data_IF_432327668059
#
_entry.id   IF_432327668059
#
_cell.length_a   1.000
_cell.length_b   1.000
_cell.length_c   1.000
_cell.angle_alpha   90.00
_cell.angle_beta   90.00
_cell.angle_gamma   90.00
#
_symmetry.space_group_name_H-M   'P 1'
#
loop_
_entity.id
_entity.type
_entity.pdbx_description
1 polymer ?
#
# COMPACT_ATOMS: atom_id res chain seq x y z
N UNK A 1 -23.64 25.46 51.61
CA UNK A 1 -23.80 24.52 50.53
C UNK A 1 -22.47 24.08 49.78
N UNK A 2 -22.59 23.22 49.35
CA UNK A 2 -21.04 23.36 49.02
C UNK A 2 -21.28 22.89 47.13
N UNK A 3 -20.43 23.39 46.34
CA UNK A 3 -20.51 23.25 44.97
C UNK A 3 -19.13 23.24 44.52
N UNK A 4 -19.18 21.79 43.95
CA UNK A 4 -18.18 21.17 43.28
C UNK A 4 -18.11 21.28 41.88
N UNK A 5 -17.10 22.43 41.15
CA UNK A 5 -16.97 21.85 39.44
C UNK A 5 -16.12 21.43 39.24
N UNK A 6 -16.24 20.60 38.54
CA UNK A 6 -15.85 19.58 38.18
C UNK A 6 -15.04 20.15 36.24
N UNK A 7 -13.96 19.44 36.41
CA UNK A 7 -13.03 19.82 35.28
C UNK A 7 -13.56 19.48 33.85
N UNK A 8 -13.02 20.02 32.56
CA UNK A 8 -13.19 19.67 31.20
C UNK A 8 -11.93 19.59 30.50
N UNK A 9 -11.33 18.53 30.72
CA UNK A 9 -10.18 18.41 29.67
C UNK A 9 -10.71 18.36 27.75
N UNK A 10 -10.70 18.94 27.17
CA UNK A 10 -10.98 18.72 25.88
C UNK A 10 -9.40 18.05 25.08
N UNK A 11 -10.31 16.72 25.09
CA UNK A 11 -9.14 15.70 23.85
C UNK A 11 -9.78 16.28 22.94
N UNK A 12 -8.39 16.78 22.26
CA UNK A 12 -8.48 16.09 20.66
C UNK A 12 -8.45 15.38 20.10
N UNK A 13 -8.92 13.91 19.54
CA UNK A 13 -8.88 13.42 18.63
C UNK A 13 -8.30 13.25 17.14
N UNK A 14 -6.98 13.88 16.96
CA UNK A 14 -6.24 13.43 15.39
C UNK A 14 -7.33 12.28 14.95
N UNK A 15 -8.12 12.42 14.22
CA UNK A 15 -8.41 11.44 13.01
C UNK A 15 -7.49 11.49 12.18
N UNK A 16 -6.24 10.45 12.51
CA UNK A 16 -5.65 10.08 11.29
C UNK A 16 -6.91 8.97 10.44
N UNK A 17 -6.96 9.83 8.86
CA UNK A 17 -7.04 9.49 8.22
C UNK A 17 -6.56 7.94 7.31
N UNK A 18 -6.74 7.17 7.78
CA UNK A 18 -6.43 5.96 7.29
C UNK A 18 -7.07 5.71 6.08
N UNK A 19 -6.43 5.95 4.60
CA UNK A 19 -6.82 5.56 3.55
C UNK A 19 -6.94 3.55 3.67
N UNK A 20 -8.51 3.74 3.51
CA UNK A 20 -8.45 2.00 3.81
C UNK A 20 -8.20 1.75 2.26
N UNK A 21 -7.03 1.95 2.08
CA UNK A 21 -6.53 1.37 0.51
C UNK A 21 -5.17 0.40 0.48
N UNK A 22 -5.01 -0.64 0.03
CA UNK A 22 -4.31 -1.36 0.31
C UNK A 22 -3.93 -2.62 -1.11
N UNK A 23 -2.79 -3.03 -0.91
CA UNK A 23 -2.35 -4.09 -1.98
C UNK A 23 -1.45 -5.20 -1.73
N UNK A 24 -2.10 -6.33 -2.21
CA UNK A 24 -1.34 -7.64 -2.60
C UNK A 24 -0.95 -8.09 -3.53
N UNK A 25 0.03 -8.39 -3.31
CA UNK A 25 1.63 -8.77 -3.97
C UNK A 25 1.34 -10.64 -4.53
N UNK A 26 1.56 -10.95 -5.91
CA UNK A 26 0.98 -12.35 -5.90
C UNK A 26 2.04 -13.35 -6.78
N UNK A 27 2.43 -14.30 -5.97
CA UNK A 27 3.82 -15.04 -7.01
C UNK A 27 3.65 -15.24 -8.30
N UNK A 28 2.55 -15.27 -8.89
CA UNK A 28 1.88 -15.14 -10.51
C UNK A 28 1.42 -14.24 -11.26
N UNK A 29 1.51 -14.63 -12.52
CA UNK A 29 1.07 -13.11 -13.48
C UNK A 29 -0.22 -12.63 -13.83
N UNK A 30 -1.50 -13.35 -13.03
CA UNK A 30 -2.46 -13.02 -13.25
C UNK A 30 -3.15 -13.24 -12.00
N UNK A 31 -2.37 -12.77 -11.14
CA UNK A 31 -3.16 -12.80 -9.51
C UNK A 31 -3.16 -14.04 -8.80
N UNK A 32 -2.78 -14.40 -9.09
CA UNK A 32 -3.08 -16.01 -8.81
C UNK A 32 -1.64 -16.80 -7.86
N UNK A 33 -1.43 -18.17 -7.62
CA UNK A 33 -0.16 -18.40 -6.77
C UNK A 33 -0.43 -17.88 -5.25
N UNK A 34 0.75 -17.82 -4.65
CA UNK A 34 1.39 -17.38 -3.51
C UNK A 34 1.12 -16.20 -3.37
N UNK A 35 0.06 -16.14 -2.68
CA UNK A 35 -0.57 -14.69 -1.80
C UNK A 35 1.04 -13.74 -0.55
N UNK A 36 0.74 -12.40 -1.24
CA UNK A 36 1.76 -11.74 -0.38
C UNK A 36 0.68 -11.04 1.09
N UNK A 37 1.49 -10.36 1.73
CA UNK A 37 0.64 -9.75 2.90
C UNK A 37 -0.17 -8.47 2.16
N UNK A 38 -1.47 -8.42 3.02
CA UNK A 38 -2.19 -7.07 2.79
C UNK A 38 -1.60 -5.83 3.50
N UNK A 39 -1.40 -5.03 2.45
CA UNK A 39 0.00 -3.93 3.16
C UNK A 39 -0.73 -2.49 2.90
N UNK A 40 -0.66 -2.38 4.08
CA UNK A 40 -1.39 -0.34 4.04
C UNK A 40 -0.91 0.36 2.18
N UNK A 41 -1.66 1.39 1.17
CA UNK A 41 -0.76 2.30 0.38
C UNK A 41 -0.75 3.56 1.29
N UNK A 42 0.12 3.75 2.07
CA UNK A 42 0.64 5.16 3.26
C UNK A 42 2.36 5.52 2.31
N UNK A 43 2.47 4.78 1.32
CA UNK A 43 3.72 5.10 0.79
C UNK A 43 5.06 4.77 1.42
N UNK A 44 4.82 3.94 2.44
CA UNK A 44 5.80 2.42 2.66
C UNK A 44 6.31 1.92 1.75
N UNK A 45 7.75 1.29 1.98
CA UNK A 45 8.33 0.46 0.71
C UNK A 45 8.39 -1.20 1.39
N UNK A 46 7.63 -1.93 0.61
CA UNK A 46 7.55 -3.45 0.32
C UNK A 46 8.65 -4.37 -0.21
N UNK A 47 8.65 -5.39 -0.18
CA UNK A 47 9.34 -6.77 -0.56
C UNK A 47 8.18 -6.50 -1.79
N UNK A 48 8.44 -6.96 -3.09
CA UNK A 48 8.27 -7.54 -4.30
C UNK A 48 9.07 -8.72 -4.63
N UNK A 49 10.34 -9.58 -3.78
CA UNK A 49 10.54 -10.45 -4.21
C UNK A 49 10.17 -11.89 -4.69
N UNK A 50 10.10 -12.08 -5.89
CA UNK A 50 9.53 -13.53 -6.47
C UNK A 50 7.80 -12.73 -6.18
N UNK A 51 7.39 -11.68 -6.23
CA UNK A 51 6.26 -11.94 -7.15
C UNK A 51 5.95 -10.76 -8.31
N UNK A 52 5.06 -11.41 -9.29
CA UNK A 52 4.80 -10.55 -10.47
C UNK A 52 3.45 -10.25 -10.83
N UNK A 53 2.43 -10.23 -9.99
CA UNK A 53 1.55 -9.31 -9.82
C UNK A 53 1.14 -8.60 -8.83
N UNK A 54 -0.06 -7.89 -9.15
CA UNK A 54 -0.52 -6.87 -7.61
C UNK A 54 -1.97 -6.52 -8.03
N UNK A 55 -3.04 -6.80 -6.95
CA UNK A 55 -4.47 -6.25 -7.13
C UNK A 55 -4.51 -4.81 -5.55
N UNK A 56 -5.14 -3.91 -6.23
CA UNK A 56 -5.19 -2.63 -4.68
C UNK A 56 -6.32 -3.07 -4.49
N UNK A 57 -6.97 -2.76 -3.15
CA UNK A 57 -8.29 -2.77 -2.13
C UNK A 57 -8.65 -1.86 -1.88
N UNK A 58 -9.65 -1.78 -1.66
CA UNK A 58 -10.66 -0.19 -1.18
C UNK A 58 -10.96 0.77 -1.60
N UNK A 59 -10.21 1.17 -2.23
CA UNK A 59 -9.93 2.53 -3.59
C UNK A 59 -8.53 2.29 -4.49
N UNK A 60 -9.25 3.24 -5.04
CA UNK A 60 -7.80 3.37 -6.02
C UNK A 60 -6.17 4.09 -5.75
N UNK A 61 -5.46 3.08 -6.30
CA UNK A 61 -3.61 3.68 -5.76
C UNK A 61 -2.92 3.77 -6.75
N UNK A 62 -2.11 4.30 -6.61
CA UNK A 62 -1.05 4.92 -7.68
C UNK A 62 0.09 3.70 -7.02
N UNK A 63 0.59 2.75 -8.12
CA UNK A 63 2.33 1.79 -7.42
C UNK A 63 3.04 2.35 -8.24
N UNK A 64 4.43 2.21 -7.32
CA UNK A 64 5.56 2.73 -7.75
C UNK A 64 6.89 1.51 -7.59
N UNK A 65 7.14 1.18 -8.20
CA UNK A 65 8.23 -0.39 -8.37
C UNK A 65 9.58 -0.02 -8.64
N UNK A 66 10.58 -0.58 -7.86
CA UNK A 66 11.75 -0.34 -7.65
C UNK A 66 12.87 -1.34 -8.44
N UNK A 67 13.60 -1.80 -8.83
CA UNK A 67 14.75 -2.64 -8.96
C UNK A 67 15.48 -3.11 -7.65
N UNK A 68 15.80 -1.63 -7.18
CA UNK A 68 16.56 -1.60 -5.75
C UNK A 68 16.01 -1.98 -4.73
N UNK A 69 16.71 -2.30 -3.93
CA UNK A 69 16.18 -2.80 -1.97
C UNK A 69 15.52 -1.19 -1.41
N UNK A 70 14.87 -0.91 -1.06
CA UNK A 70 14.49 0.28 0.15
C UNK A 70 13.95 1.21 -1.10
N UNK A 71 13.16 0.94 -2.07
CA UNK A 71 12.54 1.78 -2.95
C UNK A 71 13.57 2.45 -3.39
N UNK A 72 14.54 1.93 -4.15
CA UNK A 72 16.08 2.89 -4.97
C UNK A 72 16.27 2.56 -6.25
N UNK A 73 16.87 2.85 -7.28
CA UNK A 73 17.74 3.09 -8.38
C UNK A 73 16.20 3.17 -9.60
N UNK A 74 15.92 2.00 -10.60
CA UNK A 74 15.29 2.35 -11.47
C UNK A 74 14.13 2.38 -10.83
N UNK A 75 12.90 3.32 -11.55
CA UNK A 75 11.83 3.42 -10.86
C UNK A 75 10.59 2.99 -12.31
N UNK A 76 9.80 2.24 -11.78
CA UNK A 76 8.54 2.19 -12.71
C UNK A 76 7.10 2.82 -11.74
N UNK A 77 6.03 3.42 -12.43
CA UNK A 77 4.79 4.05 -12.06
C UNK A 77 3.55 3.23 -12.67
N UNK A 78 2.81 2.82 -11.72
CA UNK A 78 1.41 2.68 -12.42
C UNK A 78 0.36 2.69 -11.76
N UNK A 79 -0.94 3.19 -12.90
CA UNK A 79 -2.00 3.47 -11.90
C UNK A 79 -2.40 4.82 -12.30
N UNK A 80 -3.57 5.15 -11.67
CA UNK A 80 -4.10 5.08 -10.39
C UNK A 80 -4.50 3.62 -10.72
N UNK A 81 -4.74 2.42 -10.19
CA UNK A 81 -5.39 1.06 -10.41
C UNK A 81 -6.79 1.09 -10.01
N UNK A 82 -7.68 0.74 -10.27
CA UNK A 82 -9.20 0.22 -9.83
C UNK A 82 -9.11 -0.55 -9.23
N UNK A 83 -9.78 -0.72 -7.85
CA UNK A 83 -9.98 -1.44 -6.56
C UNK A 83 -10.15 -3.28 -7.21
N UNK A 84 -9.56 -3.88 -6.85
CA UNK A 84 -9.55 -5.63 -7.33
C UNK A 84 -9.29 -5.75 -8.80
N UNK A 85 -8.49 -4.85 -9.67
CA UNK A 85 -7.77 -4.86 -10.76
C UNK A 85 -6.87 -5.82 -10.93
N UNK A 86 -6.11 -6.83 -11.04
CA UNK A 86 -4.97 -7.34 -11.16
C UNK A 86 -4.13 -6.48 -12.14
N UNK A 87 -2.84 -6.26 -11.69
CA UNK A 87 -2.13 -5.58 -12.67
C UNK A 87 -0.73 -6.64 -12.72
N UNK A 88 -0.41 -7.05 -13.81
CA UNK A 88 0.90 -7.56 -14.17
C UNK A 88 2.31 -7.13 -14.60
N UNK A 89 3.06 -7.73 -13.87
CA UNK A 89 4.11 -6.54 -13.57
C UNK A 89 5.37 -7.40 -14.33
N UNK A 90 5.16 -6.23 -15.90
CA UNK A 90 6.05 -7.00 -16.86
C UNK A 90 6.95 -5.72 -17.01
N UNK A 91 7.87 -5.26 -16.51
CA UNK A 91 8.84 -4.33 -16.97
C UNK A 91 10.36 -4.92 -17.59
N UNK A 92 10.71 -5.87 -17.74
CA UNK A 92 11.43 -6.42 -18.53
C UNK A 92 12.55 -6.53 -17.75
N UNK A 93 12.41 -6.67 -16.22
CA UNK A 93 13.75 -6.23 -15.43
C UNK A 93 13.63 -6.81 -13.96
N UNK A 94 14.15 -7.31 -13.42
CA UNK A 94 14.03 -7.64 -11.87
C UNK A 94 13.33 -6.93 -11.28
N UNK A 95 12.08 -6.52 -10.37
CA UNK A 95 11.54 -6.10 -9.53
C UNK A 95 11.86 -6.46 -7.76
N UNK A 96 12.48 -5.69 -7.16
CA UNK A 96 12.65 -5.71 -5.82
C UNK A 96 11.47 -5.37 -4.53
N UNK A 97 11.70 -4.08 -4.87
CA UNK A 97 10.62 -3.45 -4.22
C UNK A 97 9.38 -2.48 -4.77
N UNK A 98 8.54 -2.01 -3.83
CA UNK A 98 7.50 -1.18 -4.34
C UNK A 98 7.13 -0.55 -3.61
N UNK A 99 6.15 0.38 -3.41
CA UNK A 99 5.32 1.75 -2.60
C UNK A 99 4.05 1.32 -3.25
N UNK A 100 3.13 2.12 -2.78
CA UNK A 100 1.84 2.78 -2.80
C UNK A 100 1.69 4.01 -2.23
N UNK A 101 0.16 4.34 -3.10
CA UNK A 101 -0.65 5.84 -2.36
C UNK A 101 -2.10 5.98 -2.90
#
# INVERSE_FOLDING_TARGET
MRFTLTSTLLAVLLAIQVNAQSLIAFSGDTCNGGEGGDVACDGTCFDFTGRHSYEVLGSSATVELFEGSGCTGTEFTFGPDSPGECINVNTGTTITTFRCF
#
